data_IF_793457114888
#
_entry.id   IF_793457114888
#
_cell.length_a   1.000
_cell.length_b   1.000
_cell.length_c   1.000
_cell.angle_alpha   90.00
_cell.angle_beta   90.00
_cell.angle_gamma   90.00
#
_symmetry.space_group_name_H-M   'P 1'
#
loop_
_entity.id
_entity.type
_entity.pdbx_description
1 polymer ?
#
# COMPACT_ATOMS: atom_id res chain seq x y z
N UNK A 1 -23.62 -14.21 4.21
CA UNK A 1 -22.55 -14.61 3.98
C UNK A 1 -22.02 -14.01 2.11
N UNK A 2 -21.78 -12.53 2.43
CA UNK A 2 -20.89 -12.35 0.80
C UNK A 2 -19.73 -11.94 1.33
N UNK A 3 -19.13 -12.95 0.88
CA UNK A 3 -17.77 -13.33 1.41
C UNK A 3 -16.87 -12.50 1.16
N UNK A 4 -15.29 -12.88 1.59
CA UNK A 4 -14.30 -11.93 0.89
C UNK A 4 -13.66 -11.59 -0.14
N UNK A 5 -14.49 -12.46 -1.42
CA UNK A 5 -14.47 -12.68 -2.83
C UNK A 5 -14.27 -12.14 -3.45
N UNK A 6 -15.36 -10.45 -3.38
CA UNK A 6 -15.57 -9.06 -3.87
C UNK A 6 -14.14 -8.28 -3.67
N UNK A 7 -13.36 -8.61 -2.37
CA UNK A 7 -11.85 -7.75 -2.52
C UNK A 7 -10.58 -8.34 -3.09
N UNK A 8 -10.26 -7.32 -3.74
CA UNK A 8 -8.73 -7.58 -4.41
C UNK A 8 -7.55 -7.33 -3.43
N UNK A 9 -6.73 -8.45 -3.58
CA UNK A 9 -5.79 -7.93 -2.43
C UNK A 9 -4.48 -6.86 -3.13
N UNK A 10 -4.39 -5.34 -2.85
CA UNK A 10 -3.90 -4.49 -3.48
C UNK A 10 -1.99 -4.66 -3.30
N UNK A 11 -2.02 -5.81 -1.93
CA UNK A 11 -0.92 -6.17 -1.84
C UNK A 11 0.45 -7.44 -2.83
N UNK A 12 -0.74 -7.63 -3.79
CA UNK A 12 -0.29 -8.94 -4.87
C UNK A 12 0.52 -8.00 -5.59
N UNK A 13 1.68 -8.18 -6.31
CA UNK A 13 2.56 -7.63 -6.76
C UNK A 13 1.78 -6.32 -7.97
N UNK A 14 1.27 -7.70 -9.03
CA UNK A 14 1.03 -6.34 -10.08
C UNK A 14 -0.45 -5.75 -9.83
N UNK A 15 -0.94 -5.83 -8.63
CA UNK A 15 -2.25 -5.01 -8.59
C UNK A 15 -1.92 -3.39 -7.94
N UNK A 16 -0.89 -3.03 -7.49
CA UNK A 16 -0.87 -1.46 -7.86
C UNK A 16 -0.15 -1.27 -9.03
N UNK A 17 -0.22 -1.71 -9.63
CA UNK A 17 0.29 -1.24 -11.50
C UNK A 17 -1.03 -1.18 -11.78
N UNK A 18 -1.57 -2.02 -11.68
CA UNK A 18 -3.20 -2.76 -12.27
C UNK A 18 -4.02 -0.72 -11.69
N UNK A 19 -4.24 -0.62 -10.52
CA UNK A 19 -5.03 0.02 -10.09
C UNK A 19 -4.74 1.58 -10.36
N UNK A 20 -3.14 1.98 -9.91
CA UNK A 20 -2.84 3.00 -10.27
C UNK A 20 -3.37 3.40 -11.70
N UNK A 21 -3.36 2.82 -12.93
CA UNK A 21 -3.16 2.69 -14.42
C UNK A 21 -4.77 2.70 -14.58
N UNK A 22 -5.75 1.99 -13.72
CA UNK A 22 -7.19 2.12 -14.33
C UNK A 22 -7.39 3.64 -13.77
N UNK A 23 -7.33 4.04 -12.40
CA UNK A 23 -8.05 5.46 -11.95
C UNK A 23 -7.12 6.08 -11.92
N UNK A 24 -5.74 6.32 -12.30
CA UNK A 24 -5.09 8.28 -13.57
C UNK A 24 -6.49 8.37 -14.01
N UNK A 25 -6.44 9.66 -14.02
CA UNK A 25 -6.87 11.07 -13.97
C UNK A 25 -6.36 11.53 -15.04
N UNK A 26 -4.77 11.39 -15.99
CA UNK A 26 -3.77 12.02 -16.26
C UNK A 26 -3.38 11.05 -17.60
N UNK A 27 -2.75 11.30 -18.65
CA UNK A 27 -2.29 10.58 -19.69
C UNK A 27 -0.86 10.47 -19.13
N UNK A 28 -0.22 9.51 -19.01
CA UNK A 28 1.22 9.25 -18.96
C UNK A 28 2.19 8.50 -20.78
N UNK A 29 3.02 9.02 -20.68
CA UNK A 29 3.53 8.11 -22.29
C UNK A 29 3.85 6.98 -21.78
N UNK A 30 4.17 5.97 -23.09
CA UNK A 30 4.34 4.63 -23.10
C UNK A 30 5.99 4.59 -22.47
N UNK A 31 6.96 5.55 -22.65
CA UNK A 31 8.40 5.54 -22.18
C UNK A 31 8.40 5.62 -20.79
N UNK A 32 7.11 6.77 -20.14
CA UNK A 32 6.67 6.63 -18.36
C UNK A 32 6.23 5.63 -17.92
N UNK A 33 5.12 4.90 -18.58
CA UNK A 33 4.93 3.65 -18.25
C UNK A 33 5.69 2.91 -18.06
N UNK A 34 6.66 2.32 -19.29
CA UNK A 34 7.88 1.48 -19.18
C UNK A 34 8.81 1.68 -18.10
N UNK A 35 9.26 2.82 -18.25
CA UNK A 35 10.02 3.51 -16.98
C UNK A 35 9.59 3.00 -15.38
N UNK A 36 8.08 3.17 -15.57
CA UNK A 36 7.76 2.75 -14.22
C UNK A 36 7.96 0.98 -13.40
N UNK A 37 7.62 0.06 -13.99
CA UNK A 37 7.91 -1.71 -14.23
C UNK A 37 9.97 -1.38 -14.20
N UNK A 38 10.46 -0.43 -14.05
CA UNK A 38 12.03 -1.11 -13.83
C UNK A 38 12.09 -1.66 -12.89
N UNK A 39 12.98 -2.57 -12.68
CA UNK A 39 13.04 -3.70 -11.73
C UNK A 39 11.79 -4.55 -11.48
N UNK A 40 11.37 -5.04 -12.40
CA UNK A 40 9.90 -5.98 -12.18
C UNK A 40 10.60 -7.55 -11.87
N UNK A 41 11.69 -7.88 -11.73
CA UNK A 41 12.13 -8.82 -11.18
C UNK A 41 11.33 -9.75 -10.58
N UNK A 42 10.24 -8.69 -9.42
CA UNK A 42 9.74 -10.19 -8.67
C UNK A 42 8.21 -10.28 -8.87
N UNK A 43 7.79 -9.58 -10.62
CA UNK A 43 6.51 -10.12 -10.42
C UNK A 43 6.58 -11.07 -12.05
N UNK A 44 7.90 -11.79 -12.17
CA UNK A 44 8.19 -12.08 -13.22
C UNK A 44 6.71 -13.56 -13.35
N UNK A 45 6.24 -14.19 -12.21
CA UNK A 45 5.57 -15.27 -11.84
C UNK A 45 3.98 -14.92 -12.51
N UNK A 46 3.81 -13.52 -12.50
CA UNK A 46 2.20 -13.25 -12.37
C UNK A 46 2.08 -12.71 -13.33
N UNK A 47 3.30 -12.01 -14.40
CA UNK A 47 3.76 -11.18 -15.55
C UNK A 47 4.24 -11.69 -16.03
N UNK A 48 4.57 -12.98 -16.64
CA UNK A 48 6.24 -13.41 -17.23
C UNK A 48 6.60 -12.53 -18.67
N UNK A 49 5.20 -12.21 -19.25
CA UNK A 49 5.65 -11.32 -21.01
C UNK A 49 6.30 -9.95 -20.11
N UNK A 50 5.99 -9.21 -19.26
CA UNK A 50 6.73 -7.79 -18.76
C UNK A 50 7.53 -8.24 -18.10
N UNK A 51 8.65 -9.29 -17.96
CA UNK A 51 9.44 -9.40 -17.52
C UNK A 51 10.51 -9.91 -18.63
N UNK A 52 10.03 -10.55 -19.57
CA UNK A 52 10.57 -10.61 -21.16
C UNK A 52 10.97 -9.38 -21.75
N UNK A 53 9.62 -8.82 -21.67
CA UNK A 53 10.08 -7.19 -22.42
C UNK A 53 11.10 -6.32 -21.81
N UNK A 54 11.14 -6.39 -20.40
CA UNK A 54 12.24 -5.21 -19.79
C UNK A 54 13.48 -6.50 -20.08
N UNK A 55 13.39 -7.26 -19.88
CA UNK A 55 14.80 -7.79 -19.68
C UNK A 55 15.15 -7.24 -21.50
N UNK A 56 14.74 -7.88 -22.45
CA UNK A 56 14.78 -7.44 -23.61
C UNK A 56 15.01 -5.89 -23.92
N UNK A 57 14.46 -5.15 -23.19
CA UNK A 57 14.16 -3.83 -23.42
C UNK A 57 16.15 -3.09 -22.96
N UNK A 58 16.24 -3.86 -21.36
CA UNK A 58 17.96 -3.47 -21.44
C UNK A 58 18.89 -4.03 -21.96
N UNK A 59 18.81 -5.14 -22.48
CA UNK A 59 20.00 -5.81 -23.70
C UNK A 59 19.85 -5.05 -25.13
N UNK A 60 19.01 -4.67 -25.37
CA UNK A 60 19.03 -4.08 -26.85
C UNK A 60 19.51 -2.66 -26.87
N UNK A 61 20.25 -2.38 -27.86
CA UNK A 61 20.84 -0.99 -28.30
C UNK A 61 20.10 -0.82 -29.52
N UNK A 62 18.84 -1.08 -29.88
CA UNK A 62 18.64 -0.92 -31.09
C UNK A 62 17.57 0.56 -31.01
N UNK A 63 17.66 1.84 -31.13
CA UNK A 63 16.69 2.20 -30.86
C UNK A 63 14.99 2.36 -31.29
N UNK A 64 15.14 1.70 -32.73
CA UNK A 64 13.49 1.43 -33.25
C UNK A 64 12.85 0.39 -32.28
N UNK A 65 13.98 -0.97 -31.90
CA UNK A 65 13.74 -2.37 -31.22
C UNK A 65 12.85 -1.59 -29.89
N UNK A 66 13.85 -0.41 -29.21
CA UNK A 66 13.55 -0.04 -27.16
C UNK A 66 12.51 0.63 -27.50
N UNK A 67 11.70 0.96 -28.70
CA UNK A 67 10.59 1.74 -29.31
C UNK A 67 9.22 1.12 -29.24
N UNK A 68 9.54 -0.09 -30.20
CA UNK A 68 8.39 -0.98 -29.95
C UNK A 68 8.31 -2.16 -28.62
N UNK A 69 9.25 -2.21 -27.78
CA UNK A 69 9.43 -2.98 -26.39
C UNK A 69 8.48 -1.92 -25.47
N UNK A 70 8.83 -0.84 -25.25
CA UNK A 70 8.04 0.15 -24.69
C UNK A 70 6.85 0.13 -25.56
N UNK A 71 6.39 0.04 -26.38
CA UNK A 71 4.79 -0.05 -26.69
C UNK A 71 4.03 -1.00 -26.71
N UNK A 72 4.97 -2.37 -26.24
CA UNK A 72 4.58 -3.63 -25.77
C UNK A 72 4.24 -3.49 -24.40
N UNK A 73 4.95 -2.87 -23.89
CA UNK A 73 4.81 -2.82 -22.19
C UNK A 73 3.53 -1.51 -21.48
N UNK A 74 3.55 -0.70 -22.85
CA UNK A 74 2.65 -0.19 -22.17
C UNK A 74 1.36 -0.71 -22.34
N UNK A 75 0.87 -1.16 -23.82
CA UNK A 75 -0.21 -2.30 -24.02
C UNK A 75 -0.42 -3.21 -23.25
N UNK A 76 0.79 -3.92 -22.72
CA UNK A 76 0.02 -5.12 -21.30
C UNK A 76 -0.20 -4.42 -20.15
N UNK A 77 0.46 -3.27 -20.01
CA UNK A 77 -0.14 -2.31 -18.56
C UNK A 77 -1.03 -1.61 -18.68
N UNK A 78 -1.91 -1.53 -19.87
CA UNK A 78 -3.43 -0.51 -20.25
C UNK A 78 -4.17 -2.26 -20.41
N UNK A 79 -3.81 -3.05 -20.92
CA UNK A 79 -4.74 -4.38 -20.81
C UNK A 79 -4.80 -5.01 -19.32
N UNK A 80 -3.57 -4.69 -18.21
CA UNK A 80 -4.04 -5.32 -17.21
C UNK A 80 -4.64 -4.73 -16.41
N UNK A 81 -4.61 -3.11 -16.40
CA UNK A 81 -5.07 -1.99 -15.76
C UNK A 81 -6.82 -2.47 -16.08
N UNK A 82 -7.39 -2.42 -17.11
CA UNK A 82 -8.77 -2.63 -17.56
C UNK A 82 -9.43 -4.21 -17.27
N UNK A 83 -8.56 -4.61 -16.23
CA UNK A 83 -9.37 -6.17 -16.11
C UNK A 83 -9.66 -5.49 -14.41
N UNK A 84 -9.42 -4.67 -14.09
CA UNK A 84 -10.06 -3.70 -12.42
C UNK A 84 -10.60 -2.75 -12.67
N UNK A 85 -10.77 -1.94 -14.22
CA UNK A 85 -11.69 -0.88 -14.37
C UNK A 85 -13.05 -1.24 -13.61
N UNK A 86 -13.56 -0.84 -12.93
CA UNK A 86 -15.12 -1.20 -12.24
C UNK A 86 -14.77 -1.74 -10.71
N UNK A 87 -14.07 -2.79 -10.60
CA UNK A 87 -13.29 -3.03 -8.90
C UNK A 87 -12.49 -1.78 -8.58
N UNK A 88 -13.19 -1.42 -7.24
CA UNK A 88 -12.62 -0.57 -6.66
C UNK A 88 -12.37 -0.94 -5.60
N UNK A 89 -13.16 -2.10 -4.75
CA UNK A 89 -12.64 -3.16 -3.19
C UNK A 89 -11.58 -3.24 -3.31
N UNK A 90 -10.53 -3.33 -2.13
CA UNK A 90 -9.30 -3.56 -1.82
C UNK A 90 -9.41 -4.21 -0.72
N UNK A 91 -8.51 -5.44 -0.33
CA UNK A 91 -8.29 -5.60 0.91
C UNK A 91 -6.78 -5.49 0.88
N UNK A 92 -5.93 -5.31 2.42
CA UNK A 92 -4.94 -5.64 2.34
C UNK A 92 -4.66 -6.05 4.05
N UNK A 93 -3.17 -6.87 3.99
CA UNK A 93 -2.82 -7.45 5.35
C UNK A 93 -1.81 -7.31 5.76
N UNK A 94 -1.39 -6.02 6.87
CA UNK A 94 0.00 -5.31 7.15
C UNK A 94 -0.09 -5.88 8.98
N UNK A 95 1.02 -5.89 9.21
CA UNK A 95 0.99 -5.97 10.70
C UNK A 95 0.74 -5.20 11.39
N UNK A 96 0.25 -4.71 12.42
CA UNK A 96 -0.46 -4.29 13.40
C UNK A 96 0.28 -3.19 14.12
N UNK A 97 1.07 -3.67 14.20
CA UNK A 97 2.57 -3.16 15.47
C UNK A 97 2.02 -2.34 16.71
N UNK A 98 0.74 -2.63 17.00
CA UNK A 98 0.08 -2.22 18.50
C UNK A 98 1.32 -1.29 19.76
N UNK A 99 1.24 -0.07 19.52
CA UNK A 99 2.27 0.00 21.25
C UNK A 99 1.06 -0.97 22.43
N UNK A 100 1.74 -0.56 23.45
CA UNK A 100 0.79 -1.03 24.81
C UNK A 100 -0.33 -0.76 24.89
N UNK A 101 -1.29 -0.69 25.69
CA UNK A 101 -2.52 -0.37 25.71
C UNK A 101 -2.23 1.04 26.65
N UNK A 102 -3.05 2.23 26.37
CA UNK A 102 -3.09 3.48 26.87
C UNK A 102 -4.05 3.46 27.69
N UNK A 103 -3.88 3.48 28.76
CA UNK A 103 -4.98 2.82 30.50
C UNK A 103 -5.91 4.39 30.70
N UNK A 104 -4.95 5.73 30.15
CA UNK A 104 -5.84 7.24 30.42
C UNK A 104 -7.26 7.21 29.00
N UNK A 105 -6.53 6.92 28.14
CA UNK A 105 -7.13 7.22 27.12
C UNK A 105 -8.25 5.90 25.89
N UNK A 106 -7.76 5.13 26.54
CA UNK A 106 -8.89 3.76 26.81
C UNK A 106 -8.39 3.60 25.42
N UNK A 107 -7.16 2.95 24.68
CA UNK A 107 -7.21 2.23 23.31
C UNK A 107 -5.52 1.89 22.99
N UNK A 108 -5.64 1.46 22.20
CA UNK A 108 -3.95 1.20 21.06
C UNK A 108 -4.30 1.92 20.06
N UNK A 109 -2.80 2.75 20.04
CA UNK A 109 -2.27 2.72 19.10
C UNK A 109 -0.99 2.24 18.08
N UNK A 110 -1.30 2.03 16.50
CA UNK A 110 -0.69 1.28 15.61
C UNK A 110 1.32 2.40 15.69
N UNK A 111 2.28 1.72 15.94
CA UNK A 111 3.14 2.05 15.24
C UNK A 111 3.94 2.01 14.21
N UNK A 112 3.18 1.28 13.19
CA UNK A 112 2.87 1.39 11.69
C UNK A 112 2.94 2.45 10.90
N UNK A 113 3.73 2.94 10.65
CA UNK A 113 3.96 3.93 9.91
C UNK A 113 2.98 4.44 9.03
N UNK A 114 1.95 3.42 8.39
CA UNK A 114 1.43 3.51 7.29
C UNK A 114 -0.49 3.76 7.98
N UNK A 115 -0.22 4.11 9.31
CA UNK A 115 -1.61 4.52 10.05
C UNK A 115 -1.12 6.01 10.37
N UNK A 116 0.17 6.07 10.29
CA UNK A 116 0.49 7.96 10.84
C UNK A 116 -0.22 9.07 9.70
N UNK A 117 -0.02 10.18 10.44
CA UNK A 117 -0.74 11.33 9.44
C UNK A 117 0.92 12.66 9.99
N UNK A 118 1.58 12.10 10.26
CA UNK A 118 2.61 12.87 10.51
C UNK A 118 3.55 12.93 9.35
N UNK A 119 3.51 14.38 8.60
CA UNK A 119 4.57 14.17 7.23
C UNK A 119 6.29 14.30 7.50
N UNK A 120 6.16 15.31 8.51
CA UNK A 120 8.25 14.63 9.01
C UNK A 120 8.02 15.00 10.50
N UNK A 121 9.74 14.50 10.48
CA UNK A 121 10.27 14.79 12.28
C UNK A 121 10.14 16.21 12.70
N UNK A 122 9.92 16.91 13.81
CA UNK A 122 10.17 18.10 13.81
C UNK A 122 11.63 18.26 14.31
N UNK A 123 12.06 19.27 14.52
CA UNK A 123 13.70 19.57 15.30
C UNK A 123 14.09 19.23 16.62
N UNK A 124 12.85 19.20 17.05
CA UNK A 124 12.63 18.65 18.79
C UNK A 124 13.11 17.28 19.15
N UNK A 125 11.71 16.44 18.02
CA UNK A 125 12.13 15.07 17.97
C UNK A 125 13.61 14.58 17.96
N UNK A 126 13.78 15.20 16.72
CA UNK A 126 15.51 14.86 16.33
C UNK A 126 16.66 15.48 16.94
N UNK A 127 15.90 16.09 17.94
CA UNK A 127 17.12 16.60 18.70
C UNK A 127 18.25 15.81 19.70
N UNK A 128 17.38 14.79 20.09
CA UNK A 128 18.53 13.68 20.29
C UNK A 128 17.52 11.61 20.15
N UNK A 129 18.44 10.95 20.62
CA UNK A 129 18.11 9.63 20.42
C UNK A 129 16.69 9.34 21.32
N UNK A 130 16.83 9.53 22.51
CA UNK A 130 15.65 9.76 23.35
C UNK A 130 14.18 10.05 22.77
N UNK A 131 14.01 11.08 22.08
CA UNK A 131 13.35 11.90 22.29
C UNK A 131 12.76 11.44 20.47
N UNK A 132 13.14 10.79 19.64
CA UNK A 132 13.40 10.43 18.26
C UNK A 132 12.75 8.64 18.09
N UNK A 133 13.00 8.06 19.50
CA UNK A 133 13.08 6.89 19.71
C UNK A 133 11.37 6.82 20.23
N UNK A 134 10.96 8.06 21.23
CA UNK A 134 9.51 7.94 21.27
C UNK A 134 8.37 9.00 20.75
N UNK A 135 8.95 9.09 19.05
CA UNK A 135 8.27 10.05 18.14
C UNK A 135 7.45 9.18 17.51
N UNK A 136 6.27 9.75 16.95
CA UNK A 136 5.58 9.20 16.02
C UNK A 136 6.11 9.14 14.17
N UNK A 137 6.25 7.93 13.62
CA UNK A 137 7.23 7.84 12.74
C UNK A 137 6.42 8.76 11.67
N UNK A 138 6.33 9.69 10.67
CA UNK A 138 6.15 9.71 9.41
C UNK A 138 5.26 9.10 9.15
N UNK A 139 4.44 9.14 8.20
CA UNK A 139 3.89 8.57 7.05
C UNK A 139 4.54 7.92 5.75
N UNK A 140 4.36 6.36 5.67
CA UNK A 140 4.94 5.72 5.04
C UNK A 140 4.19 5.05 4.02
N UNK A 141 4.58 4.44 3.03
CA UNK A 141 4.12 3.60 2.40
C UNK A 141 4.70 2.38 2.11
N UNK A 142 3.74 1.26 1.77
CA UNK A 142 3.93 0.32 1.16
C UNK A 142 4.41 0.22 0.13
N UNK A 143 5.87 -1.09 -0.35
CA UNK A 143 6.18 -1.30 -2.01
C UNK A 143 6.06 -2.57 -2.19
N UNK A 144 4.59 -2.72 -2.75
CA UNK A 144 4.51 -4.38 -2.52
C UNK A 144 5.56 -5.48 -4.16
N UNK A 145 6.14 -4.97 -4.46
CA UNK A 145 7.03 -5.55 -5.76
C UNK A 145 8.29 -4.56 -5.46
N UNK A 146 8.71 -4.57 -6.45
CA UNK A 146 10.20 -4.00 -7.42
C UNK A 146 9.81 -2.38 -7.93
N UNK A 147 8.97 -2.22 -8.44
CA UNK A 147 8.61 -1.45 -9.11
C UNK A 147 7.95 -0.15 -8.29
N UNK A 148 7.87 1.11 -8.92
CA UNK A 148 7.84 2.33 -8.35
C UNK A 148 6.37 3.24 -7.63
N UNK A 149 5.49 1.04 -7.60
CA UNK A 149 3.91 1.46 -7.20
C UNK A 149 3.68 1.32 -5.61
N UNK A 150 3.59 2.53 -4.96
CA UNK A 150 3.35 2.60 -3.58
C UNK A 150 2.01 2.50 -3.10
N UNK A 151 1.73 1.50 -2.08
CA UNK A 151 0.01 1.77 -1.51
C UNK A 151 0.38 2.28 -0.28
N UNK A 152 -0.56 3.45 0.25
CA UNK A 152 -1.10 4.12 1.21
C UNK A 152 -2.18 3.80 1.93
N UNK A 153 -2.81 4.24 3.08
CA UNK A 153 -3.70 4.54 3.75
C UNK A 153 -4.15 6.08 4.07
N UNK A 154 -5.53 6.81 3.50
CA UNK A 154 -6.31 7.96 3.47
C UNK A 154 -6.54 7.75 4.99
N UNK A 155 -6.63 8.72 5.94
CA UNK A 155 -6.61 9.28 7.04
C UNK A 155 -6.11 8.01 8.13
N UNK A 156 -5.22 7.38 8.09
CA UNK A 156 -4.88 6.56 8.89
C UNK A 156 -4.73 6.45 10.55
N UNK A 157 -5.17 7.92 10.66
CA UNK A 157 -5.60 7.86 12.17
C UNK A 157 -6.53 7.29 12.59
N UNK A 158 -7.52 6.96 11.93
CA UNK A 158 -9.19 6.51 12.10
C UNK A 158 -9.08 4.97 12.22
N UNK A 159 -7.70 4.21 11.77
CA UNK A 159 -7.26 2.84 12.47
C UNK A 159 -7.23 3.02 13.90
N UNK A 160 -6.81 4.03 14.74
CA UNK A 160 -6.49 4.07 16.31
C UNK A 160 -7.75 3.05 16.82
N UNK A 161 -7.47 2.11 17.85
CA UNK A 161 -8.40 1.51 18.56
C UNK A 161 -8.79 1.80 19.85
N UNK A 162 -10.34 2.95 19.67
CA UNK A 162 -10.49 3.05 21.03
C UNK A 162 -11.44 1.60 21.72
N UNK A 163 -10.92 1.09 23.04
CA UNK A 163 -11.54 -0.34 23.27
C UNK A 163 -11.61 0.04 24.64
N UNK A 164 -12.47 0.26 25.32
CA UNK A 164 -13.10 0.50 26.57
C UNK A 164 -13.52 -0.85 27.04
N UNK A 165 -13.58 -1.91 26.77
CA UNK A 165 -13.91 -3.22 27.16
C UNK A 165 -12.35 -3.82 27.99
N UNK A 166 -11.86 -3.47 29.45
CA UNK A 166 -10.95 -3.82 29.82
C UNK A 166 -10.34 -6.40 29.01
N UNK A 167 -11.95 -6.67 29.01
CA UNK A 167 -11.87 -8.03 28.81
C UNK A 167 -10.78 -7.98 27.12
N UNK A 168 -11.63 -7.69 26.45
CA UNK A 168 -10.95 -6.88 24.99
C UNK A 168 -9.42 -6.42 24.77
N UNK A 169 -9.76 -5.57 26.05
CA UNK A 169 -8.03 -5.15 26.16
C UNK A 169 -7.16 -5.57 25.99
N UNK A 170 -7.27 -6.83 27.02
CA UNK A 170 -6.25 -7.73 27.70
C UNK A 170 -6.14 -9.26 26.57
N UNK A 171 -7.24 -8.92 25.75
CA UNK A 171 -6.96 -9.99 24.85
C UNK A 171 -6.40 -9.24 23.39
N UNK A 172 -6.20 -8.34 23.82
CA UNK A 172 -5.53 -7.30 22.35
C UNK A 172 -3.91 -7.43 22.72
N UNK A 173 -3.78 -6.97 24.11
CA UNK A 173 -2.56 -6.65 24.96
C UNK A 173 -1.50 -7.88 24.47
N UNK A 174 -1.97 -9.07 25.09
CA UNK A 174 -1.75 -10.76 24.89
C UNK A 174 -1.17 -11.19 23.77
N UNK A 175 -1.99 -10.77 22.52
CA UNK A 175 -1.77 -10.99 21.17
C UNK A 175 -0.64 -10.24 20.23
N UNK A 176 -0.24 -8.95 20.90
CA UNK A 176 -0.02 -7.79 20.53
C UNK A 176 1.27 -7.68 19.31
N UNK A 177 2.05 -8.97 19.79
CA UNK A 177 3.20 -9.01 19.15
C UNK A 177 2.87 -9.79 17.93
N UNK A 178 1.80 -10.46 17.16
CA UNK A 178 1.28 -11.45 16.63
C UNK A 178 0.17 -10.40 15.46
N UNK A 179 -0.54 -9.63 16.05
CA UNK A 179 -1.50 -9.19 15.18
C UNK A 179 -1.37 -8.26 14.28
N UNK A 180 -2.62 -9.08 13.62
CA UNK A 180 -2.04 -7.90 11.70
C UNK A 180 -3.67 -7.29 11.59
N UNK A 181 -3.52 -6.15 10.78
CA UNK A 181 -4.91 -5.44 10.28
C UNK A 181 -4.96 -6.09 9.03
N UNK A 182 -6.47 -6.24 8.97
CA UNK A 182 -7.20 -7.13 7.56
C UNK A 182 -8.12 -5.70 7.38
N UNK A 183 -7.52 -4.68 6.40
CA UNK A 183 -7.71 -3.58 6.10
C UNK A 183 -8.74 -4.16 4.57
N UNK A 184 -10.13 -3.27 4.69
CA UNK A 184 -11.06 -3.75 4.00
C UNK A 184 -11.63 -2.38 3.38
N UNK A 185 -11.17 -1.43 1.99
CA UNK A 185 -11.30 -0.58 1.67
C UNK A 185 -11.83 -0.25 0.27
N UNK A 186 -11.39 1.24 -0.04
CA UNK A 186 -11.48 1.09 -1.60
C UNK A 186 -10.81 2.11 -2.25
N UNK A 187 -9.93 1.81 -3.16
CA UNK A 187 -8.96 2.96 -4.26
C UNK A 187 -9.77 4.18 -4.08
N UNK A 188 -9.59 5.66 -3.28
CA UNK A 188 -9.75 6.67 -3.13
C UNK A 188 -9.63 7.44 -4.21
N UNK A 189 -8.00 7.46 -4.30
CA UNK A 189 -7.75 8.21 -5.38
C UNK A 189 -5.95 7.35 -5.59
N UNK A 190 -5.33 7.65 -6.80
CA UNK A 190 -3.89 7.65 -6.86
C UNK A 190 -3.34 9.02 -7.49
N UNK A 191 -2.04 8.87 -7.03
CA UNK A 191 -1.17 10.34 -6.96
C UNK A 191 0.01 10.14 -7.51
N UNK A 192 0.42 10.98 -8.37
CA UNK A 192 2.15 11.23 -8.89
C UNK A 192 2.33 12.56 -8.48
N UNK A 193 3.62 12.22 -7.22
CA UNK A 193 4.00 13.71 -6.81
C UNK A 193 4.99 14.50 -7.71
N UNK A 194 4.60 15.97 -7.92
CA UNK A 194 5.76 16.88 -8.63
C UNK A 194 6.58 17.51 -8.28
N UNK A 195 7.61 17.18 -8.59
CA UNK A 195 9.01 18.18 -7.65
C UNK A 195 9.70 18.83 -8.86
N UNK A 196 9.59 20.23 -8.33
CA UNK A 196 10.03 21.45 -9.72
C UNK A 196 9.48 21.07 -10.58
N UNK A 197 7.95 21.02 -10.64
CA UNK A 197 6.79 20.52 -12.35
C UNK A 197 7.33 19.30 -13.07
N UNK A 198 8.25 18.53 -12.62
CA UNK A 198 8.27 17.30 -13.09
C UNK A 198 7.92 16.37 -12.53
N UNK A 199 7.05 15.09 -13.09
CA UNK A 199 6.72 14.48 -12.04
C UNK A 199 7.58 13.19 -11.70
N UNK A 200 7.48 12.90 -10.08
CA UNK A 200 8.54 11.76 -10.08
C UNK A 200 8.18 10.40 -9.95
N UNK A 201 9.14 9.84 -9.98
CA UNK A 201 8.78 8.33 -10.92
C UNK A 201 7.78 7.43 -9.38
N UNK A 202 8.05 7.67 -8.34
CA UNK A 202 6.85 6.97 -7.54
C UNK A 202 5.47 7.53 -7.92
N UNK A 203 4.75 6.24 -7.63
CA UNK A 203 3.51 6.11 -8.06
C UNK A 203 2.42 5.73 -6.94
N UNK A 204 1.63 6.14 -6.30
CA UNK A 204 0.71 5.71 -4.98
C UNK A 204 -0.32 5.79 -5.08
N UNK A 205 -0.88 4.54 -4.78
CA UNK A 205 -2.56 4.10 -4.41
C UNK A 205 -2.89 4.36 -3.11
N UNK A 206 -3.79 5.26 -2.93
CA UNK A 206 -4.49 5.66 -1.43
C UNK A 206 -5.85 5.10 -1.33
N UNK A 207 -5.52 4.17 -0.46
CA UNK A 207 -7.06 3.33 0.17
C UNK A 207 -8.01 4.28 1.19
N UNK A 208 -8.84 4.04 0.98
CA UNK A 208 -9.76 4.85 2.06
C UNK A 208 -10.43 3.06 2.99
N UNK A 209 -10.20 3.66 4.17
CA UNK A 209 -10.54 1.99 4.48
C UNK A 209 -12.10 1.83 5.14
N UNK A 210 -12.96 1.34 4.94
CA UNK A 210 -14.04 1.07 5.21
C UNK A 210 -14.50 -0.10 6.40
N UNK A 211 -13.64 -1.10 6.73
CA UNK A 211 -13.69 -1.87 7.98
C UNK A 211 -12.03 -2.34 8.17
N UNK A 212 -11.59 -2.63 9.38
CA UNK A 212 -10.46 -2.95 10.12
C UNK A 212 -10.71 -4.06 10.59
N UNK A 213 -10.26 -5.29 10.63
CA UNK A 213 -10.44 -6.42 11.48
C UNK A 213 -9.16 -6.58 12.16
N UNK A 214 -8.52 -6.63 13.09
CA UNK A 214 -8.05 -6.99 14.22
C UNK A 214 -7.31 -8.82 14.18
N UNK A 215 -6.84 -9.49 13.51
CA UNK A 215 -6.63 -11.16 13.72
C UNK A 215 -5.34 -11.10 13.94
N UNK A 216 -5.23 -12.12 14.92
CA UNK A 216 -3.99 -12.82 15.55
C UNK A 216 -3.97 -14.49 15.14
N UNK A 217 -2.77 -14.61 14.51
CA UNK A 217 -1.88 -15.83 14.27
C UNK A 217 -2.63 -16.94 14.67
N UNK A 218 -2.86 -17.46 13.43
CA UNK A 218 -3.82 -19.04 13.87
C UNK A 218 -5.37 -18.48 14.32
N UNK A 219 -5.71 -17.63 14.29
CA UNK A 219 -6.93 -17.57 15.06
C UNK A 219 -8.01 -16.99 13.58
N UNK A 220 -9.10 -18.07 13.16
CA UNK A 220 -9.94 -17.93 12.28
C UNK A 220 -10.95 -16.71 12.02
N UNK A 221 -11.36 -16.26 13.82
CA UNK A 221 -11.98 -14.99 13.38
C UNK A 221 -11.70 -13.80 14.28
N UNK A 222 -11.76 -12.45 13.51
CA UNK A 222 -11.21 -11.19 13.82
C UNK A 222 -11.37 -11.29 15.45
N UNK A 223 -10.34 -10.67 16.31
CA UNK A 223 -10.59 -10.33 17.87
C UNK A 223 -11.36 -9.00 17.54
N UNK A 224 -11.39 -8.23 16.80
CA UNK A 224 -11.75 -6.93 16.93
C UNK A 224 -11.94 -6.64 15.38
N UNK A 225 -13.34 -6.07 15.35
CA UNK A 225 -13.78 -5.41 14.02
C UNK A 225 -14.09 -4.27 13.84
N UNK A 226 -13.60 -3.42 13.62
CA UNK A 226 -14.33 -1.72 13.46
C UNK A 226 -14.93 -1.32 11.64
N UNK A 227 -16.08 -0.97 11.57
CA UNK A 227 -16.61 -0.81 10.36
C UNK A 227 -16.48 1.19 10.31
N UNK A 228 -16.27 1.70 9.40
CA UNK A 228 -16.28 3.59 9.42
C UNK A 228 -17.73 4.05 8.71
#
# INVERSE_FOLDING_TARGET
MSGDDDYVDVLTKLNPIRFYNAFRGWDESDEDIARSISGAIMIQHDAPELFAYETELAATDDAFHKRDLVSKVASFVKVEASKVAGNYRVRMVVDAELKSYDFEKHRFISDNCLFSEKLEYTSDEMRNQSAFAKAQKPRCYLQPSTTNYLVGIVSGSKVRLDIADESLARMIESNRANLKYEVYGYVRFVEREKVGGKLTEMRRILIEPQKINLVARGVEQPIYSRIF
#
